data_IF_558418851992
#
_entry.id   IF_558418851992
#
_cell.length_a   1.000
_cell.length_b   1.000
_cell.length_c   1.000
_cell.angle_alpha   90.00
_cell.angle_beta   90.00
_cell.angle_gamma   90.00
#
_symmetry.space_group_name_H-M   'P 1'
#
loop_
_entity.id
_entity.type
_entity.pdbx_description
1 polymer ?
#
# COMPACT_ATOMS: atom_id res chain seq x y z
N UNK A 1 12.41 13.63 2.59
CA UNK A 1 11.01 12.52 2.91
C UNK A 1 10.27 13.00 4.19
N UNK A 2 8.93 13.16 4.01
CA UNK A 2 7.75 13.50 5.48
C UNK A 2 7.62 12.11 5.65
N UNK A 3 7.11 12.09 7.20
CA UNK A 3 6.07 10.91 7.85
C UNK A 3 4.92 11.75 8.25
N UNK A 4 4.11 11.13 7.73
CA UNK A 4 2.10 11.39 8.13
C UNK A 4 2.01 10.61 9.44
N UNK A 5 1.49 10.92 10.49
CA UNK A 5 0.91 9.51 11.24
C UNK A 5 -0.61 10.04 11.09
N UNK A 6 -1.42 9.34 11.25
CA UNK A 6 -2.97 8.30 11.31
C UNK A 6 -3.17 7.52 12.22
N UNK A 7 -3.56 8.39 13.44
CA UNK A 7 -3.69 7.23 14.68
C UNK A 7 -5.29 7.55 15.05
N UNK A 8 -5.51 6.27 14.60
CA UNK A 8 -7.37 6.14 14.26
C UNK A 8 -7.60 4.83 15.32
N UNK A 9 -8.16 5.43 16.92
CA UNK A 9 -8.50 4.52 17.94
C UNK A 9 -7.68 3.94 18.75
N UNK A 10 -6.47 4.35 18.31
CA UNK A 10 -5.40 4.06 19.39
C UNK A 10 -4.84 5.66 20.26
N UNK A 11 -4.26 5.14 21.48
CA UNK A 11 -3.65 6.20 22.50
C UNK A 11 -2.48 6.11 22.34
N UNK A 12 -1.27 6.15 21.47
CA UNK A 12 -0.04 6.24 21.55
C UNK A 12 0.63 7.63 22.04
N UNK A 13 1.19 7.52 22.62
CA UNK A 13 2.30 8.91 23.86
C UNK A 13 2.90 9.08 22.18
N UNK A 14 3.33 10.71 22.07
CA UNK A 14 4.22 11.46 21.36
C UNK A 14 5.46 10.55 21.25
N UNK A 15 5.81 10.53 22.23
CA UNK A 15 7.36 10.08 22.52
C UNK A 15 7.43 8.85 21.58
N UNK A 16 6.31 8.08 21.81
CA UNK A 16 6.14 6.92 20.86
C UNK A 16 6.58 6.95 19.59
N UNK A 17 5.33 8.02 19.28
CA UNK A 17 5.29 8.19 17.46
C UNK A 17 6.72 9.34 16.94
N UNK A 18 7.43 9.69 17.87
CA UNK A 18 8.72 10.51 17.71
C UNK A 18 9.77 8.81 17.25
N UNK A 19 9.94 7.87 18.28
CA UNK A 19 10.65 6.95 18.00
C UNK A 19 10.31 5.96 16.70
N UNK A 20 8.65 6.12 16.62
CA UNK A 20 8.68 5.58 14.96
C UNK A 20 8.86 6.09 14.04
N UNK A 21 8.79 7.69 14.33
CA UNK A 21 9.41 8.38 12.85
C UNK A 21 11.09 8.22 12.89
N UNK A 22 11.56 8.31 13.96
CA UNK A 22 13.00 8.53 13.76
C UNK A 22 13.62 7.58 13.10
N UNK A 23 12.83 6.25 13.53
CA UNK A 23 13.07 4.89 12.85
C UNK A 23 12.86 4.55 11.75
N UNK A 24 11.62 5.18 11.31
CA UNK A 24 11.49 5.34 9.84
C UNK A 24 11.96 5.84 8.70
N UNK A 25 12.57 7.51 9.15
CA UNK A 25 13.17 8.07 8.39
C UNK A 25 14.40 7.55 8.22
N UNK A 26 15.66 6.74 9.61
CA UNK A 26 16.40 6.75 9.39
C UNK A 26 17.06 5.34 8.33
N UNK A 27 15.53 4.24 8.19
CA UNK A 27 15.70 2.51 7.38
C UNK A 27 15.18 3.41 6.27
N UNK A 28 14.37 4.10 5.66
CA UNK A 28 14.56 4.86 4.55
C UNK A 28 15.12 5.71 3.77
N UNK A 29 15.79 6.57 4.54
CA UNK A 29 16.94 7.55 3.90
C UNK A 29 17.41 7.48 2.70
N UNK A 30 18.19 5.75 2.65
CA UNK A 30 19.05 5.20 1.45
C UNK A 30 18.12 4.86 0.63
N UNK A 31 17.13 5.01 0.72
CA UNK A 31 16.35 4.81 -1.05
C UNK A 31 15.92 6.04 -1.43
N UNK A 32 15.65 7.14 -0.48
CA UNK A 32 15.93 8.56 -1.21
C UNK A 32 16.95 9.44 -0.99
N UNK A 33 17.98 9.15 -0.82
CA UNK A 33 19.18 10.05 -1.04
C UNK A 33 18.95 11.48 -2.06
N UNK A 34 18.40 10.80 -2.88
CA UNK A 34 18.57 11.73 -4.00
C UNK A 34 17.45 12.33 -3.98
N UNK A 35 16.20 12.35 -3.71
CA UNK A 35 14.94 13.22 -3.68
C UNK A 35 15.37 14.46 -2.77
N UNK A 36 14.52 15.25 -3.02
CA UNK A 36 13.94 16.55 -2.38
C UNK A 36 13.70 16.06 -1.19
N UNK A 37 13.99 16.70 0.43
CA UNK A 37 13.52 15.58 1.50
C UNK A 37 11.96 16.30 1.68
N UNK A 38 11.00 16.99 0.88
CA UNK A 38 9.55 17.00 1.10
C UNK A 38 9.06 16.04 -0.46
N UNK A 39 9.45 15.58 -1.12
CA UNK A 39 9.45 14.88 -2.07
C UNK A 39 8.45 13.53 -2.32
N UNK A 40 8.88 13.19 -1.08
CA UNK A 40 7.96 11.72 -0.65
C UNK A 40 7.24 11.67 0.76
N UNK A 41 6.08 11.45 1.31
CA UNK A 41 5.46 11.67 2.19
C UNK A 41 5.55 9.90 2.55
N UNK A 42 6.16 9.65 3.43
CA UNK A 42 5.41 8.11 3.58
C UNK A 42 4.37 8.19 4.85
N UNK A 43 3.11 7.67 4.56
CA UNK A 43 2.33 7.42 5.49
C UNK A 43 1.97 6.19 6.35
N UNK A 44 2.17 6.43 7.85
CA UNK A 44 1.97 5.22 8.81
C UNK A 44 0.72 5.76 9.43
N UNK A 45 -0.06 4.62 9.22
CA UNK A 45 -1.51 4.28 9.83
C UNK A 45 -1.76 3.73 10.81
N UNK A 46 -1.95 3.79 12.43
CA UNK A 46 -1.85 3.02 13.50
C UNK A 46 -3.23 3.11 13.77
N UNK A 47 -3.99 1.40 13.98
CA UNK A 47 -4.75 1.66 14.91
C UNK A 47 -5.02 0.00 15.93
N UNK A 48 -5.29 0.37 16.69
CA UNK A 48 -5.61 -0.88 17.79
C UNK A 48 -6.99 -1.79 17.47
N UNK A 49 -6.81 -2.65 17.18
CA UNK A 49 -7.72 -3.84 17.08
C UNK A 49 -7.56 -5.11 17.56
N UNK A 50 -8.72 -5.17 19.10
CA UNK A 50 -9.13 -6.37 19.65
C UNK A 50 -7.67 -6.96 20.45
N UNK A 51 -6.98 -6.43 21.00
CA UNK A 51 -5.84 -6.88 21.83
C UNK A 51 -4.46 -6.84 20.82
N UNK A 52 -4.27 -6.11 19.45
CA UNK A 52 -3.36 -6.08 18.36
C UNK A 52 -3.16 -4.89 17.72
N UNK A 53 -1.78 -3.91 17.76
CA UNK A 53 -1.72 -3.38 16.88
C UNK A 53 -1.56 -3.63 15.95
N UNK A 54 -1.64 -2.79 14.83
CA UNK A 54 -2.34 -3.14 13.46
C UNK A 54 -1.14 -1.34 12.64
N UNK A 55 -0.12 -1.79 12.09
CA UNK A 55 0.40 -0.15 11.50
C UNK A 55 -0.17 -1.00 9.77
N UNK A 56 0.03 0.12 8.87
CA UNK A 56 -0.22 0.36 7.52
C UNK A 56 0.76 0.99 7.42
N UNK A 57 1.66 0.71 6.29
CA UNK A 57 2.26 1.77 5.76
C UNK A 57 2.24 2.26 3.95
N UNK A 58 1.92 3.17 3.73
CA UNK A 58 1.98 3.91 2.10
C UNK A 58 3.30 4.08 1.99
N UNK A 59 3.70 4.16 0.74
CA UNK A 59 4.66 4.77 0.50
C UNK A 59 4.89 4.71 -0.88
N UNK A 60 4.87 6.46 -1.29
CA UNK A 60 4.89 6.78 -2.98
C UNK A 60 6.64 5.81 -3.39
N UNK A 61 6.72 5.11 -4.43
CA UNK A 61 7.71 4.50 -4.95
C UNK A 61 8.39 4.19 -6.75
N UNK A 62 8.91 5.31 -7.14
CA UNK A 62 9.48 5.08 -8.73
C UNK A 62 7.63 4.81 -9.03
N UNK A 63 6.93 5.87 -8.88
CA UNK A 63 5.24 5.48 -9.68
C UNK A 63 4.62 4.33 -9.30
N UNK A 64 4.28 3.86 -8.28
CA UNK A 64 4.17 2.37 -7.34
C UNK A 64 3.89 3.48 -6.59
N UNK A 65 2.67 3.04 -5.87
CA UNK A 65 2.14 3.21 -4.55
C UNK A 65 2.52 1.72 -3.76
N UNK A 66 3.30 1.52 -2.67
CA UNK A 66 3.58 0.47 -2.02
C UNK A 66 3.15 0.65 -0.35
N UNK A 67 2.52 -0.61 -0.20
CA UNK A 67 1.64 -0.82 1.03
C UNK A 67 1.89 -1.81 1.92
N UNK A 68 1.90 -1.74 2.84
CA UNK A 68 2.44 -2.79 3.56
C UNK A 68 1.51 -3.01 5.04
N UNK A 69 0.83 -3.94 5.13
CA UNK A 69 0.30 -4.50 6.54
C UNK A 69 0.49 -5.42 7.53
N UNK A 70 0.57 -4.98 9.07
CA UNK A 70 1.38 -6.15 9.50
C UNK A 70 0.40 -5.61 11.16
N UNK A 71 0.42 -6.56 11.49
CA UNK A 71 -0.34 -6.88 13.06
C UNK A 71 0.86 -7.46 14.42
N UNK A 72 0.92 -7.04 15.55
CA UNK A 72 1.54 -7.45 16.65
C UNK A 72 0.86 -6.96 17.42
N UNK A 73 0.92 -8.06 18.86
CA UNK A 73 0.27 -8.39 19.97
C UNK A 73 0.67 -7.59 20.98
N UNK A 74 2.21 -7.45 20.65
CA UNK A 74 2.91 -7.08 21.80
C UNK A 74 3.09 -5.17 22.03
N UNK A 75 3.25 -5.10 20.69
CA UNK A 75 3.67 -3.45 20.20
C UNK A 75 3.56 -2.57 19.75
N UNK A 76 3.00 -1.42 19.61
CA UNK A 76 3.20 -0.88 17.83
C UNK A 76 4.66 -0.50 17.77
N UNK A 77 4.92 -0.69 18.37
CA UNK A 77 6.66 -0.85 17.39
C UNK A 77 7.12 -1.96 16.82
N UNK A 78 6.81 -3.19 17.49
CA UNK A 78 7.45 -4.32 16.99
C UNK A 78 6.18 -4.35 15.44
N UNK A 79 5.11 -4.24 15.56
CA UNK A 79 4.25 -3.74 14.35
C UNK A 79 4.73 -3.18 13.64
N UNK A 80 5.49 -1.75 13.53
CA UNK A 80 5.83 -0.99 12.86
C UNK A 80 7.14 -1.61 12.14
N UNK A 81 8.33 -2.08 12.70
CA UNK A 81 9.65 -2.89 12.32
C UNK A 81 9.02 -4.16 11.42
N UNK A 82 8.05 -4.75 11.68
CA UNK A 82 7.78 -5.68 10.88
C UNK A 82 6.98 -5.21 9.62
N UNK A 83 6.20 -4.28 9.53
CA UNK A 83 5.34 -3.31 8.26
C UNK A 83 7.04 -2.37 7.22
N UNK A 84 7.86 -2.25 7.82
CA UNK A 84 8.85 -1.48 7.59
C UNK A 84 10.12 -2.88 6.76
N UNK A 85 9.99 -4.13 7.46
CA UNK A 85 10.73 -5.44 6.60
C UNK A 85 9.94 -5.79 5.38
N UNK A 86 8.43 -5.89 5.55
CA UNK A 86 8.01 -5.69 4.51
C UNK A 86 7.97 -5.49 3.01
N UNK A 87 8.26 -3.49 3.57
CA UNK A 87 7.99 -2.73 3.08
C UNK A 87 9.52 -2.45 1.69
N UNK A 88 10.57 -3.11 2.54
CA UNK A 88 11.93 -3.13 2.17
C UNK A 88 12.14 -4.14 0.99
N UNK A 89 11.30 -5.67 1.41
CA UNK A 89 11.02 -6.40 0.43
C UNK A 89 10.69 -6.52 -1.28
N UNK A 90 9.32 -5.43 -0.80
CA UNK A 90 8.41 -4.85 -1.84
C UNK A 90 9.71 -4.15 -2.72
N UNK A 91 10.32 -2.89 -1.88
CA UNK A 91 11.08 -2.25 -3.03
C UNK A 91 12.15 -3.02 -3.76
N UNK A 92 12.89 -3.55 -2.72
CA UNK A 92 13.33 -4.55 -3.96
C UNK A 92 13.22 -5.60 -4.82
N UNK A 93 12.41 -5.86 -4.81
CA UNK A 93 11.46 -6.41 -5.76
C UNK A 93 10.98 -5.52 -6.89
N UNK A 94 10.77 -4.22 -6.59
CA UNK A 94 10.02 -3.05 -7.69
C UNK A 94 11.50 -3.02 -8.27
N UNK A 95 12.42 -2.33 -7.48
CA UNK A 95 14.01 -2.08 -8.43
C UNK A 95 14.19 -2.54 -9.41
N UNK A 96 14.28 -4.15 -9.35
CA UNK A 96 14.84 -4.88 -10.10
C UNK A 96 13.84 -5.20 -11.44
N UNK A 97 12.18 -4.99 -11.16
CA UNK A 97 11.47 -4.76 -12.27
C UNK A 97 11.63 -3.39 -13.24
N UNK A 98 11.84 -2.13 -12.95
CA UNK A 98 11.80 -1.09 -12.71
C UNK A 98 13.26 -0.37 -13.65
N UNK A 99 13.84 -1.10 -13.41
CA UNK A 99 15.06 -0.99 -14.70
C UNK A 99 15.27 -1.37 -15.98
N UNK A 100 14.17 -2.25 -15.90
CA UNK A 100 13.97 -2.94 -17.40
C UNK A 100 12.53 -2.20 -18.03
N UNK A 101 11.92 -1.51 -17.50
CA UNK A 101 10.47 -0.82 -17.92
C UNK A 101 10.69 0.93 -17.39
N UNK A 102 10.62 1.69 -18.61
CA UNK A 102 10.27 3.37 -18.51
C UNK A 102 8.93 3.08 -18.21
N UNK A 103 8.77 3.39 -17.01
CA UNK A 103 7.59 3.63 -16.13
C UNK A 103 6.56 5.10 -16.52
N UNK A 104 5.43 5.77 -16.75
CA UNK A 104 5.12 6.82 -16.18
C UNK A 104 4.34 7.15 -15.01
N UNK A 105 4.72 8.47 -14.61
CA UNK A 105 4.04 8.78 -13.25
C UNK A 105 2.64 8.63 -12.77
N UNK A 106 2.32 8.17 -11.97
CA UNK A 106 1.06 7.75 -11.65
C UNK A 106 0.44 8.59 -10.19
N UNK A 107 -0.52 9.53 -10.80
CA UNK A 107 -1.25 10.77 -9.47
C UNK A 107 -2.09 10.49 -8.94
N UNK A 108 -1.38 10.58 -7.48
CA UNK A 108 -2.41 9.75 -6.56
C UNK A 108 -3.98 10.09 -6.31
N UNK A 109 -4.87 9.61 -6.34
CA UNK A 109 -6.02 9.97 -5.77
C UNK A 109 -5.90 10.48 -4.32
N UNK A 110 -6.30 11.11 -3.50
CA UNK A 110 -6.60 11.66 -2.28
C UNK A 110 -7.48 10.32 -1.15
N UNK A 111 -6.22 10.82 -0.13
CA UNK A 111 -6.80 9.25 0.63
C UNK A 111 -8.40 9.61 1.45
N UNK A 112 -9.25 8.01 0.96
CA UNK A 112 -10.93 8.04 1.67
C UNK A 112 -10.94 8.77 2.77
N UNK A 113 -12.60 9.64 2.87
CA UNK A 113 -13.03 10.14 3.90
C UNK A 113 -13.38 8.82 4.71
N UNK A 114 -13.60 9.66 6.15
CA UNK A 114 -13.95 8.51 7.65
C UNK A 114 -15.52 8.05 6.70
N UNK A 115 -15.90 6.69 7.12
CA UNK A 115 -17.25 6.11 6.94
C UNK A 115 -18.18 5.71 7.91
N UNK A 116 -19.11 6.21 8.30
CA UNK A 116 -20.29 6.03 9.07
C UNK A 116 -21.07 4.14 9.43
N UNK A 117 -21.27 3.59 10.41
CA UNK A 117 -21.41 2.64 10.83
C UNK A 117 -23.00 2.17 10.29
N UNK A 118 -23.14 0.79 9.35
CA UNK A 118 -24.46 0.29 8.84
C UNK A 118 -25.18 -0.79 9.34
N UNK A 119 -26.32 -1.53 9.37
CA UNK A 119 -26.74 -2.04 9.74
C UNK A 119 -26.91 -4.10 8.79
N UNK A 120 -26.90 -5.03 10.13
CA UNK A 120 -25.77 -6.22 9.40
C UNK A 120 -26.87 -7.16 8.82
N UNK A 121 -27.84 -6.56 8.12
CA UNK A 121 -28.86 -7.31 7.73
C UNK A 121 -29.06 -7.67 6.16
N UNK A 122 -28.16 -6.35 5.33
CA UNK A 122 -27.61 -6.50 3.85
C UNK A 122 -26.27 -6.21 3.69
N UNK A 123 -25.88 -6.76 2.37
CA UNK A 123 -24.28 -7.37 2.33
C UNK A 123 -24.05 -5.42 2.23
N UNK A 124 -23.75 -4.82 3.10
CA UNK A 124 -23.47 -3.22 2.65
C UNK A 124 -22.40 -3.11 2.01
N UNK A 125 -22.19 -2.03 0.80
CA UNK A 125 -20.95 -2.00 0.02
C UNK A 125 -20.52 -0.49 1.41
N UNK A 126 -20.08 -1.10 2.06
CA UNK A 126 -18.84 -0.05 3.04
C UNK A 126 -17.87 0.61 2.67
N UNK A 127 -17.25 0.73 1.52
CA UNK A 127 -16.00 1.53 1.07
C UNK A 127 -16.37 1.12 -0.55
N UNK A 128 -16.25 2.52 -1.39
CA UNK A 128 -16.38 2.58 -2.86
C UNK A 128 -14.97 2.97 -3.23
N UNK A 129 -14.27 2.86 -3.71
CA UNK A 129 -13.13 3.55 -4.51
C UNK A 129 -12.72 3.60 -5.77
N UNK A 130 -12.69 4.60 -6.22
CA UNK A 130 -12.09 5.05 -7.53
C UNK A 130 -11.17 5.73 -7.87
N UNK A 131 -10.99 4.80 -9.15
CA UNK A 131 -9.63 5.23 -9.32
C UNK A 131 -9.10 5.08 -10.74
N UNK A 132 -8.80 5.79 -11.26
CA UNK A 132 -8.17 5.88 -13.22
C UNK A 132 -7.69 5.05 -13.26
N UNK A 133 -8.35 4.76 -14.58
CA UNK A 133 -7.55 3.00 -14.96
C UNK A 133 -7.06 3.17 -16.41
N UNK A 134 -5.23 3.15 -16.70
CA UNK A 134 -4.71 3.47 -17.55
C UNK A 134 -4.68 2.13 -17.90
N UNK A 135 -4.53 2.13 -19.49
CA UNK A 135 -4.03 0.72 -20.22
C UNK A 135 -2.77 0.08 -19.91
N UNK A 136 -3.05 -1.50 -19.16
CA UNK A 136 -1.37 -1.88 -18.71
C UNK A 136 -1.38 -3.64 -19.17
N UNK A 137 -0.21 -3.93 -19.38
CA UNK A 137 -0.08 -5.61 -19.80
C UNK A 137 -0.61 -6.19 -17.99
N UNK A 138 -1.36 -7.18 -18.79
CA UNK A 138 -1.31 -8.31 -17.16
C UNK A 138 -0.55 -8.31 -16.33
N UNK A 139 1.24 -8.55 -17.24
CA UNK A 139 2.05 -8.48 -16.01
C UNK A 139 2.26 -7.35 -15.25
N UNK A 140 2.18 -6.04 -15.71
CA UNK A 140 2.25 -4.94 -14.83
C UNK A 140 0.73 -4.90 -13.60
N UNK A 141 -0.39 -5.32 -14.39
CA UNK A 141 -1.94 -5.22 -13.34
C UNK A 141 -1.23 -6.30 -12.23
N UNK A 142 -0.57 -7.41 -12.49
CA UNK A 142 0.28 -8.60 -11.50
C UNK A 142 0.57 -8.00 -10.61
N UNK A 143 1.87 -7.58 -10.58
CA UNK A 143 2.70 -6.27 -10.33
C UNK A 143 2.09 -5.14 -9.32
N UNK A 144 1.12 -4.32 -9.91
CA UNK A 144 0.09 -3.16 -9.11
C UNK A 144 -0.23 -3.93 -7.78
N UNK A 145 -0.86 -5.19 -8.21
CA UNK A 145 -1.73 -5.51 -6.92
C UNK A 145 -1.21 -6.49 -5.74
N UNK A 146 0.27 -6.96 -6.65
CA UNK A 146 1.37 -7.38 -5.59
C UNK A 146 2.16 -6.11 -4.76
N UNK A 147 2.28 -5.15 -5.11
CA UNK A 147 2.83 -4.12 -4.86
C UNK A 147 1.99 -3.22 -4.07
N UNK A 148 0.35 -3.01 -4.06
CA UNK A 148 -0.58 -2.85 -3.66
C UNK A 148 -1.06 -3.51 -2.17
N UNK A 149 -0.29 -5.06 -2.22
CA UNK A 149 -0.95 -5.71 -1.15
C UNK A 149 -2.11 -6.40 -1.69
N UNK A 150 -3.36 -6.40 -2.41
CA UNK A 150 -3.95 -6.59 -3.02
C UNK A 150 -4.20 -8.20 -2.94
N UNK A 151 -5.26 -8.64 -3.08
CA UNK A 151 -5.70 -10.24 -3.80
C UNK A 151 -6.39 -10.47 -4.98
N UNK A 152 -6.83 -9.14 -5.53
CA UNK A 152 -7.25 -8.99 -6.62
C UNK A 152 -6.84 -7.35 -7.55
N UNK A 153 -7.01 -7.01 -8.75
CA UNK A 153 -6.88 -5.70 -9.34
C UNK A 153 -7.60 -5.61 -10.63
N UNK A 154 -8.22 -4.92 -10.70
CA UNK A 154 -9.30 -4.54 -12.25
C UNK A 154 -8.34 -3.39 -13.08
N UNK A 155 -7.96 -4.02 -14.22
CA UNK A 155 -7.44 -2.93 -14.83
C UNK A 155 -7.72 -3.04 -16.28
N UNK A 156 -7.67 -1.59 -17.26
CA UNK A 156 -7.53 -1.59 -18.36
C UNK A 156 -6.63 -2.53 -19.25
N UNK A 157 -6.51 -4.19 -19.89
CA UNK A 157 -5.92 -4.48 -20.74
C UNK A 157 -6.16 -4.32 -22.57
N UNK A 158 -4.43 -3.84 -22.26
CA UNK A 158 -3.84 -3.20 -23.24
C UNK A 158 -3.94 -3.98 -24.88
N UNK A 159 -3.54 -4.69 -24.43
CA UNK A 159 -3.85 -6.46 -25.43
C UNK A 159 -5.44 -6.17 -26.31
N UNK A 160 -6.29 -6.46 -25.01
CA UNK A 160 -7.76 -7.05 -25.49
C UNK A 160 -8.70 -5.62 -25.59
N UNK A 161 -8.08 -4.25 -25.24
CA UNK A 161 -8.79 -3.31 -24.74
C UNK A 161 -10.01 -3.39 -24.12
N UNK A 162 -10.15 -4.44 -23.07
CA UNK A 162 -11.22 -5.06 -22.32
C UNK A 162 -11.24 -4.68 -20.56
N UNK A 163 -11.86 -4.34 -19.91
CA UNK A 163 -11.70 -4.15 -18.56
C UNK A 163 -11.71 -5.69 -17.93
N UNK A 164 -10.44 -6.23 -17.25
CA UNK A 164 -10.00 -7.38 -16.89
C UNK A 164 -9.78 -7.36 -15.45
N UNK A 165 -9.80 -8.46 -14.74
CA UNK A 165 -9.45 -8.81 -13.66
C UNK A 165 -8.90 -9.78 -12.93
N UNK A 166 -6.90 -9.21 -12.54
CA UNK A 166 -6.20 -9.98 -12.13
C UNK A 166 -6.16 -10.52 -10.37
N UNK A 167 -6.33 -11.48 -10.34
CA UNK A 167 -6.50 -12.11 -8.88
C UNK A 167 -5.14 -12.75 -8.23
N UNK A 168 -4.99 -13.37 -7.24
CA UNK A 168 -4.04 -14.18 -7.10
C UNK A 168 -4.79 -15.65 -6.50
N UNK A 169 -4.34 -16.44 -6.95
CA UNK A 169 -4.54 -18.03 -6.46
C UNK A 169 -4.24 -18.64 -4.64
N UNK A 170 -4.48 -19.73 -4.76
CA UNK A 170 -3.39 -20.35 -3.80
C UNK A 170 -1.69 -21.24 -4.79
N UNK A 171 -0.88 -20.94 -3.95
CA UNK A 171 0.56 -21.29 -4.41
C UNK A 171 0.80 -20.60 -5.30
N UNK A 172 0.81 -19.18 -5.08
CA UNK A 172 1.76 -18.38 -6.05
C UNK A 172 1.11 -17.33 -7.44
N UNK A 173 0.11 -18.43 -7.78
CA UNK A 173 -0.31 -18.44 -8.84
C UNK A 173 -1.72 -17.10 -8.99
N UNK A 174 -1.36 -16.99 -10.07
CA UNK A 174 -2.49 -15.77 -10.51
C UNK A 174 -3.87 -16.51 -11.73
N UNK A 175 -4.54 -15.90 -11.55
CA UNK A 175 -5.69 -16.03 -12.61
C UNK A 175 -6.33 -14.43 -12.91
N UNK A 176 -6.90 -14.51 -14.19
CA UNK A 176 -7.65 -13.31 -14.80
C UNK A 176 -8.64 -13.55 -15.18
N UNK A 177 -9.33 -12.87 -15.12
CA UNK A 177 -11.40 -12.86 -15.42
C UNK A 177 -11.47 -11.40 -16.37
N UNK A 178 -11.67 -11.64 -18.24
CA UNK A 178 -12.02 -10.75 -18.99
C UNK A 178 -13.48 -10.96 -18.89
N UNK A 179 -14.21 -10.23 -19.40
CA UNK A 179 -15.52 -10.56 -20.12
C UNK A 179 -15.22 -10.71 -21.38
N UNK A 180 -16.56 -11.19 -21.95
CA UNK A 180 -16.64 -11.82 -23.37
C UNK A 180 -16.82 -10.65 -24.12
#
# INVERSE_FOLDING_TARGET
MLVHFNTKNSTIDGNTLNVMESKALKRFARYFANEADDATVLSIKIADKKFRYKVELTLPYYGFVLRTETYDDVSPLAALDKSMDAMERRMSKSKTKIQNKKHQPIELAPPPVPEEEADPAVYPVVRIKSYEMKPMSVQDAILYMNNLGHSFYTFHNEETGKISTVYRRNEDDYGMIEPL
#
